data_IF_363496026017
#
_entry.id   IF_363496026017
#
_cell.length_a   1.000
_cell.length_b   1.000
_cell.length_c   1.000
_cell.angle_alpha   90.00
_cell.angle_beta   90.00
_cell.angle_gamma   90.00
#
_symmetry.space_group_name_H-M   'P 1'
#
loop_
_entity.id
_entity.type
_entity.pdbx_description
1 polymer ?
#
# COMPACT_ATOMS: atom_id res chain seq x y z
N UNK A 1 38.47 -9.17 34.01
CA UNK A 1 38.21 -9.74 32.82
C UNK A 1 36.54 -9.24 32.30
N UNK A 2 36.35 -8.35 31.05
CA UNK A 2 35.10 -8.19 30.36
C UNK A 2 34.98 -8.01 29.10
N UNK A 3 34.97 -8.75 28.14
CA UNK A 3 35.08 -8.73 26.87
C UNK A 3 34.12 -8.08 26.71
N UNK A 4 34.73 -6.68 25.67
CA UNK A 4 34.20 -5.64 24.94
C UNK A 4 34.26 -6.77 23.53
N UNK A 5 32.79 -7.61 23.42
CA UNK A 5 32.84 -7.93 22.08
C UNK A 5 31.50 -7.28 21.74
N UNK A 6 32.01 -6.18 20.90
CA UNK A 6 31.67 -5.29 20.04
C UNK A 6 30.06 -5.83 19.28
N UNK A 7 29.41 -6.67 20.01
CA UNK A 7 27.66 -6.80 19.40
C UNK A 7 27.26 -5.71 19.62
N UNK A 8 26.43 -5.01 19.07
CA UNK A 8 25.24 -4.44 19.39
C UNK A 8 23.99 -4.54 19.21
N UNK A 9 23.12 -4.78 20.48
CA UNK A 9 21.75 -5.26 19.94
C UNK A 9 20.60 -4.18 19.69
N UNK A 10 19.55 -4.03 19.07
CA UNK A 10 18.86 -3.27 18.26
C UNK A 10 17.70 -3.37 19.89
N UNK A 11 17.32 -2.25 19.98
CA UNK A 11 16.63 -1.93 21.28
C UNK A 11 14.55 -2.01 20.44
N UNK A 12 14.51 -2.19 19.03
CA UNK A 12 13.57 -2.08 18.90
C UNK A 12 13.32 -3.42 18.23
N UNK A 13 14.22 -4.72 17.58
CA UNK A 13 13.79 -6.45 17.96
C UNK A 13 14.85 -7.19 18.79
N UNK A 14 15.48 -6.63 19.43
CA UNK A 14 16.05 -7.72 20.13
C UNK A 14 17.62 -8.25 19.42
N UNK A 15 17.82 -7.77 17.79
CA UNK A 15 18.71 -8.69 17.03
C UNK A 15 20.19 -8.08 17.71
N UNK A 16 21.01 -8.71 17.47
CA UNK A 16 22.54 -9.07 17.90
C UNK A 16 23.07 -8.39 16.52
N UNK A 17 23.41 -7.24 16.00
CA UNK A 17 24.38 -6.66 15.14
C UNK A 17 25.61 -6.54 15.03
N UNK A 18 26.83 -7.05 14.13
CA UNK A 18 27.99 -7.44 14.59
C UNK A 18 28.75 -5.71 14.23
N UNK A 19 28.09 -4.87 14.31
CA UNK A 19 28.59 -3.41 14.45
C UNK A 19 28.23 -2.38 14.07
N UNK A 20 28.36 -1.78 14.74
CA UNK A 20 27.58 -0.05 14.91
C UNK A 20 27.10 0.63 13.30
N UNK A 21 27.56 0.43 12.49
CA UNK A 21 27.40 0.76 11.54
C UNK A 21 26.12 0.02 10.56
N UNK A 22 26.22 -1.16 10.80
CA UNK A 22 24.90 -2.19 10.42
C UNK A 22 24.04 -2.26 11.37
N UNK A 23 24.08 -1.62 12.47
CA UNK A 23 22.89 -1.10 13.57
C UNK A 23 22.37 -0.36 13.56
N UNK A 24 23.28 0.85 12.54
CA UNK A 24 22.12 2.29 12.01
C UNK A 24 21.49 1.93 10.87
N UNK A 25 22.39 1.43 9.57
CA UNK A 25 21.55 0.78 8.81
C UNK A 25 20.35 0.50 8.80
N UNK A 26 20.16 -0.91 10.12
CA UNK A 26 19.08 -1.63 10.45
C UNK A 26 18.57 -0.79 11.34
N UNK A 27 18.37 -0.08 11.84
CA UNK A 27 17.67 0.81 12.36
C UNK A 27 16.90 1.89 11.53
N UNK A 28 17.50 2.61 10.58
CA UNK A 28 16.83 3.41 9.36
C UNK A 28 16.11 2.49 8.59
N UNK A 29 16.41 1.25 8.70
CA UNK A 29 15.11 0.30 7.98
C UNK A 29 13.66 0.29 8.87
N UNK A 30 14.35 -0.13 10.17
CA UNK A 30 12.93 0.11 11.37
C UNK A 30 12.11 1.83 11.06
N UNK A 31 13.15 3.00 11.07
CA UNK A 31 12.27 4.11 10.47
C UNK A 31 11.61 4.20 9.34
N UNK A 32 11.61 2.89 8.50
CA UNK A 32 11.19 2.68 7.03
C UNK A 32 9.94 1.71 7.35
N UNK A 33 9.92 0.92 8.33
CA UNK A 33 9.14 -0.33 9.05
C UNK A 33 8.54 -0.28 10.04
N UNK A 34 8.58 1.29 10.85
CA UNK A 34 7.57 0.78 12.02
C UNK A 34 6.35 1.71 11.99
N UNK A 35 5.54 1.03 11.02
CA UNK A 35 3.84 1.27 11.14
C UNK A 35 3.34 0.27 12.23
N UNK A 36 3.48 0.45 13.22
CA UNK A 36 2.96 -0.22 14.65
C UNK A 36 1.57 0.30 14.99
N UNK A 37 0.94 -0.65 15.07
CA UNK A 37 -0.69 -0.09 15.18
C UNK A 37 -0.12 0.18 17.30
N UNK A 38 -0.39 1.33 17.08
CA UNK A 38 -0.77 1.74 18.50
C UNK A 38 -1.81 1.28 19.76
N UNK A 39 -3.08 0.26 18.72
CA UNK A 39 -3.88 -0.31 19.55
C UNK A 39 -3.61 -1.71 19.99
N UNK A 40 -2.74 -2.38 19.07
CA UNK A 40 -2.35 -4.60 18.79
C UNK A 40 -1.10 -4.07 19.07
N UNK A 41 -0.16 -3.45 18.61
CA UNK A 41 1.36 -3.64 18.81
C UNK A 41 1.35 -4.15 17.32
N UNK A 42 0.86 -4.44 16.64
CA UNK A 42 1.03 -5.18 15.38
C UNK A 42 2.15 -4.10 14.27
N UNK A 43 3.36 -5.00 13.79
CA UNK A 43 4.23 -3.83 13.01
C UNK A 43 3.96 -4.17 11.38
N UNK A 44 3.87 -3.41 10.56
CA UNK A 44 3.47 -3.52 9.20
C UNK A 44 4.65 -3.12 8.15
N UNK A 45 4.80 -3.82 7.14
CA UNK A 45 6.15 -3.29 6.66
C UNK A 45 5.96 -2.28 5.42
N UNK A 46 4.34 -1.93 5.66
CA UNK A 46 3.93 -1.01 4.34
C UNK A 46 3.01 -0.61 4.82
N UNK A 47 2.44 1.09 4.04
CA UNK A 47 2.16 2.24 4.53
C UNK A 47 0.26 1.65 4.78
N UNK A 48 0.15 1.17 3.59
CA UNK A 48 -0.75 1.11 2.81
C UNK A 48 -1.37 0.03 3.68
N UNK A 49 -0.98 -1.23 4.26
CA UNK A 49 -1.47 -2.43 4.85
C UNK A 49 -1.78 -1.66 6.44
N UNK A 50 -0.74 -0.53 6.74
CA UNK A 50 -1.07 -0.46 7.79
C UNK A 50 -2.12 0.74 8.43
N UNK A 51 -2.73 1.10 7.20
CA UNK A 51 -3.68 2.25 6.79
C UNK A 51 -4.56 1.39 6.71
N UNK A 52 -5.00 0.09 5.87
CA UNK A 52 -5.38 -0.84 6.29
C UNK A 52 -6.24 -1.47 7.19
N UNK A 53 -5.21 -1.54 8.13
CA UNK A 53 -5.71 -2.36 9.55
C UNK A 53 -5.92 -1.70 10.28
N UNK A 54 -5.76 -0.27 10.59
CA UNK A 54 -6.28 1.05 11.34
C UNK A 54 -7.51 1.46 10.99
N UNK A 55 -8.17 1.10 9.89
CA UNK A 55 -9.39 1.28 9.48
C UNK A 55 -10.41 0.25 10.06
N UNK A 56 -9.52 -0.92 10.78
CA UNK A 56 -10.20 -2.17 11.30
C UNK A 56 -10.92 -1.66 12.46
N UNK A 57 -9.57 -0.82 13.35
CA UNK A 57 -9.90 -0.29 14.55
C UNK A 57 -10.81 1.07 14.28
N UNK A 58 -10.68 1.61 13.99
CA UNK A 58 -11.48 3.34 13.80
C UNK A 58 -12.79 3.06 12.77
N UNK A 59 -12.82 1.65 12.42
CA UNK A 59 -14.14 1.54 11.38
C UNK A 59 -14.12 2.57 10.57
N UNK A 60 -12.60 2.94 9.79
CA UNK A 60 -12.69 4.09 8.80
C UNK A 60 -12.84 3.15 7.40
N UNK A 61 -13.65 3.53 6.56
CA UNK A 61 -13.86 2.83 5.21
C UNK A 61 -12.97 3.80 4.07
N UNK A 62 -11.86 2.76 3.74
CA UNK A 62 -11.11 3.41 2.68
C UNK A 62 -11.30 3.13 1.64
N UNK A 63 -12.24 1.95 0.91
CA UNK A 63 -12.80 1.68 -0.38
C UNK A 63 -13.79 1.36 -0.58
N UNK A 64 -14.30 1.49 -1.18
CA UNK A 64 -16.01 2.02 -1.92
C UNK A 64 -16.00 1.25 -3.07
N UNK A 65 -16.81 0.67 -2.88
CA UNK A 65 -17.07 0.32 -4.52
C UNK A 65 -17.65 0.93 -5.45
N UNK A 66 -17.43 1.16 -6.95
CA UNK A 66 -18.16 2.80 -7.73
C UNK A 66 -19.45 2.02 -8.10
N UNK A 67 -19.90 0.63 -7.93
CA UNK A 67 -20.62 0.24 -8.71
C UNK A 67 -21.77 -0.13 -7.92
N UNK A 68 -21.90 0.02 -6.40
CA UNK A 68 -22.72 -0.25 -5.37
C UNK A 68 -22.27 0.62 -3.73
N UNK A 69 -23.04 0.49 -3.05
CA UNK A 69 -22.72 1.21 -1.79
C UNK A 69 -22.36 0.34 -0.63
N UNK A 70 -21.11 -0.39 -1.28
CA UNK A 70 -20.79 -1.59 -0.28
C UNK A 70 -19.22 -0.88 -0.26
N UNK A 71 -18.79 -0.95 1.13
CA UNK A 71 -17.52 -0.22 1.76
C UNK A 71 -17.04 -1.17 1.99
N UNK A 72 -15.02 -1.39 1.91
CA UNK A 72 -14.70 -2.34 2.40
C UNK A 72 -13.15 -1.46 3.34
N UNK A 73 -12.30 -1.66 4.35
CA UNK A 73 -11.08 -1.44 4.74
C UNK A 73 -9.72 -2.29 4.13
N UNK A 74 -10.28 -3.05 2.85
CA UNK A 74 -8.89 -3.64 2.09
C UNK A 74 -9.06 -3.32 0.70
N UNK A 75 -8.16 -2.69 -0.57
CA UNK A 75 -8.21 -2.97 -1.76
C UNK A 75 -8.23 -4.08 -2.12
N UNK A 76 -7.82 -5.54 -1.43
CA UNK A 76 -7.80 -7.26 -1.70
C UNK A 76 -9.32 -6.99 -1.85
N UNK A 77 -10.09 -6.94 -0.90
CA UNK A 77 -11.29 -7.44 -0.43
C UNK A 77 -12.47 -6.74 -1.72
N UNK A 78 -12.14 -5.31 -2.08
CA UNK A 78 -13.18 -4.40 -2.85
C UNK A 78 -12.82 -5.04 -4.22
N UNK A 79 -11.37 -5.21 -4.81
CA UNK A 79 -10.91 -5.62 -5.87
C UNK A 79 -11.85 -7.34 -6.37
N UNK A 80 -11.62 -7.92 -5.22
CA UNK A 80 -12.73 -9.62 -5.28
C UNK A 80 -14.28 -9.61 -5.26
N UNK A 81 -14.21 -8.38 -4.89
CA UNK A 81 -15.70 -7.67 -4.88
C UNK A 81 -16.12 -7.70 -5.92
N UNK A 82 -15.77 -6.90 -6.87
CA UNK A 82 -15.74 -6.24 -7.98
C UNK A 82 -15.69 -7.14 -8.44
N UNK A 83 -14.74 -8.23 -8.91
CA UNK A 83 -14.72 -9.32 -10.21
C UNK A 83 -15.99 -10.22 -9.72
N UNK A 84 -16.37 -10.40 -8.21
CA UNK A 84 -17.45 -11.13 -8.26
C UNK A 84 -18.58 -11.06 -8.82
N UNK A 85 -19.13 -9.68 -7.93
CA UNK A 85 -20.34 -8.93 -7.53
C UNK A 85 -20.77 -7.96 -9.29
N UNK A 86 -20.03 -7.45 -9.51
CA UNK A 86 -19.59 -6.42 -10.83
C UNK A 86 -18.54 -7.02 -11.95
N UNK A 87 -19.18 -8.47 -12.29
CA UNK A 87 -18.00 -8.97 -13.25
C UNK A 87 -18.03 -8.05 -14.99
N UNK A 88 -19.14 -7.65 -15.05
CA UNK A 88 -19.64 -6.89 -16.29
C UNK A 88 -19.08 -5.76 -16.87
N UNK A 89 -19.00 -5.05 -15.59
CA UNK A 89 -18.12 -3.55 -15.38
C UNK A 89 -16.65 -3.75 -14.83
N UNK A 90 -16.11 -5.27 -14.07
CA UNK A 90 -14.77 -5.30 -14.11
C UNK A 90 -14.29 -5.56 -15.20
N UNK A 91 -14.61 -6.39 -16.57
CA UNK A 91 -14.68 -6.45 -17.35
C UNK A 91 -14.12 -4.81 -18.12
N UNK A 92 -15.40 -4.13 -18.22
CA UNK A 92 -15.35 -2.96 -19.11
C UNK A 92 -13.98 -2.06 -18.67
N UNK A 93 -13.80 -1.74 -17.33
CA UNK A 93 -12.57 -1.34 -16.56
C UNK A 93 -12.20 -1.86 -16.77
N UNK A 94 -11.61 -3.20 -17.22
CA UNK A 94 -10.09 -3.75 -17.93
C UNK A 94 -10.08 -3.36 -18.56
N UNK A 95 -10.71 -3.42 -20.00
CA UNK A 95 -10.63 -2.69 -20.88
C UNK A 95 -9.95 -1.46 -21.77
N UNK A 96 -11.01 -0.88 -20.63
CA UNK A 96 -10.16 0.77 -20.84
C UNK A 96 -9.00 0.88 -20.09
N UNK A 97 -8.55 0.17 -19.00
CA UNK A 97 -7.23 0.74 -18.82
C UNK A 97 -5.96 -0.50 -19.64
N UNK A 98 -6.29 -1.40 -19.93
CA UNK A 98 -5.19 -1.64 -21.04
C UNK A 98 -5.15 -1.05 -22.64
N UNK A 99 -5.65 -0.01 -22.49
CA UNK A 99 -5.62 1.35 -23.94
C UNK A 99 -4.82 2.68 -23.14
N UNK A 100 -4.68 2.23 -22.12
CA UNK A 100 -3.29 3.58 -22.14
C UNK A 100 -1.96 3.89 -22.40
N UNK A 101 -2.04 3.76 -23.85
CA UNK A 101 -1.12 4.04 -24.44
C UNK A 101 -1.73 5.57 -25.30
N UNK A 102 -1.23 7.00 -24.99
CA UNK A 102 -1.48 8.06 -25.62
C UNK A 102 -1.87 8.41 -26.76
N UNK A 103 -3.40 8.89 -26.09
CA UNK A 103 -3.81 9.48 -27.47
C UNK A 103 -3.65 11.01 -26.96
N UNK A 104 -2.67 11.69 -27.15
CA UNK A 104 -2.66 13.17 -27.39
C UNK A 104 -3.24 13.61 -28.35
N UNK A 105 -4.71 14.72 -27.97
CA UNK A 105 -5.87 15.33 -28.82
C UNK A 105 -4.41 16.20 -29.73
N UNK A 106 -5.33 16.36 -31.14
CA UNK A 106 -5.61 17.31 -31.77
C UNK A 106 -6.08 17.10 -33.16
N UNK A 107 -7.08 17.06 -32.83
CA UNK A 107 -7.94 18.80 -33.86
C UNK A 107 -8.36 17.92 -35.27
N UNK A 108 -9.58 18.04 -35.46
CA UNK A 108 -10.37 17.71 -36.72
C UNK A 108 -10.69 19.06 -36.99
N UNK A 109 -9.87 19.90 -37.48
CA UNK A 109 -10.80 21.44 -38.25
C UNK A 109 -11.30 20.96 -39.52
N UNK A 110 -12.93 21.00 -39.93
CA UNK A 110 -13.52 20.79 -40.85
C UNK A 110 -13.37 22.11 -40.69
N UNK A 111 -13.36 22.63 -42.34
CA UNK A 111 -13.69 23.54 -43.21
C UNK A 111 -13.36 23.20 -44.30
N UNK A 112 -14.52 23.37 -45.31
CA UNK A 112 -15.39 23.35 -46.53
C UNK A 112 -14.78 23.57 -47.85
N UNK A 113 -14.78 22.66 -48.47
CA UNK A 113 -14.44 22.49 -50.11
C UNK A 113 -15.54 24.56 -50.71
N UNK A 114 -14.55 24.67 -51.60
CA UNK A 114 -15.14 26.10 -52.28
C UNK A 114 -14.13 25.86 -53.33
#
# INVERSE_FOLDING_TARGET
MLRHSGTQRCDICGQECSSVMTLKYHKAQHRKDDLTCSVCEKVFKRMINFKEHMASHTGDVLYSCDFCDKTFNSNANRASHRKKMHPREWLEDKMRKRGGGAAAATEVTDVQQG
#
